data_IF_772643398716
#
_entry.id   IF_772643398716
#
_cell.length_a   1.000
_cell.length_b   1.000
_cell.length_c   1.000
_cell.angle_alpha   90.00
_cell.angle_beta   90.00
_cell.angle_gamma   90.00
#
_symmetry.space_group_name_H-M   'P 1'
#
loop_
_entity.id
_entity.type
_entity.pdbx_description
1 polymer ?
#
# COMPACT_ATOMS: atom_id res chain seq x y z
N UNK A 1 -1.80 -11.37 1.57
CA UNK A 1 -0.63 -11.11 0.89
C UNK A 1 1.06 -10.80 1.90
N UNK A 2 1.72 -11.42 0.60
CA UNK A 2 3.15 -11.19 1.52
C UNK A 2 3.78 -9.57 1.39
N UNK A 3 3.90 -9.18 2.05
CA UNK A 3 4.58 -7.47 2.01
C UNK A 3 6.20 -8.06 2.25
N UNK A 4 7.18 -7.32 1.25
CA UNK A 4 8.61 -7.58 1.09
C UNK A 4 9.28 -6.50 1.76
N UNK A 5 8.50 -5.62 1.80
CA UNK A 5 10.01 -4.58 2.37
C UNK A 5 8.68 -3.20 2.98
N UNK A 6 8.54 -3.63 4.52
CA UNK A 6 8.15 -3.17 5.45
C UNK A 6 8.99 -1.29 5.47
N UNK A 7 10.54 -1.65 5.42
CA UNK A 7 11.35 -0.98 5.57
C UNK A 7 11.28 0.82 4.78
N UNK A 8 10.98 -0.01 3.55
CA UNK A 8 10.89 1.31 2.52
C UNK A 8 9.64 2.20 3.27
N UNK A 9 8.62 1.91 3.78
CA UNK A 9 7.34 2.43 4.10
C UNK A 9 7.88 3.51 5.27
N UNK A 10 8.78 2.90 6.17
CA UNK A 10 9.54 3.24 7.39
C UNK A 10 10.18 4.33 6.53
N UNK A 11 11.16 4.15 5.51
CA UNK A 11 12.00 5.28 5.47
C UNK A 11 11.27 6.65 5.00
N UNK A 12 10.07 6.21 4.12
CA UNK A 12 9.21 7.36 3.31
C UNK A 12 8.36 8.07 4.70
N UNK A 13 7.96 7.80 5.48
CA UNK A 13 7.21 8.10 6.56
C UNK A 13 8.18 9.10 7.56
N UNK A 14 9.24 8.70 7.50
CA UNK A 14 10.52 9.44 8.83
C UNK A 14 11.25 10.52 8.27
N UNK A 15 10.86 11.22 7.01
CA UNK A 15 10.89 12.49 6.50
C UNK A 15 10.17 13.46 7.13
N UNK A 16 10.55 14.36 7.32
CA UNK A 16 10.00 15.27 8.23
C UNK A 16 8.56 15.79 7.44
N UNK A 17 8.91 15.85 5.57
CA UNK A 17 7.93 16.31 5.33
C UNK A 17 6.55 15.40 4.51
N UNK A 18 6.96 13.86 5.18
CA UNK A 18 5.79 13.05 5.08
C UNK A 18 5.32 12.45 6.03
N UNK A 19 5.93 12.37 7.22
CA UNK A 19 5.12 12.36 8.65
C UNK A 19 3.84 12.03 8.49
N UNK A 20 3.32 12.65 8.57
CA UNK A 20 1.35 12.59 8.25
C UNK A 20 1.43 11.42 7.79
N UNK A 21 1.81 10.99 6.91
CA UNK A 21 1.38 9.72 6.23
C UNK A 21 1.95 8.54 6.84
N UNK A 22 2.35 8.41 8.07
CA UNK A 22 2.69 7.29 9.01
C UNK A 22 1.21 6.55 9.08
N UNK A 23 0.53 7.20 9.76
CA UNK A 23 -0.60 6.10 10.19
C UNK A 23 -1.53 5.73 8.52
N UNK A 24 -1.63 6.35 7.78
CA UNK A 24 -2.13 5.58 6.43
C UNK A 24 -1.39 4.19 6.49
N UNK A 25 0.36 4.55 5.75
CA UNK A 25 1.23 3.43 5.47
C UNK A 25 0.82 2.17 6.53
N UNK A 26 0.68 2.57 7.94
CA UNK A 26 0.99 0.76 8.91
C UNK A 26 -0.75 0.86 8.89
N UNK A 27 -1.65 1.29 8.16
CA UNK A 27 -3.20 1.25 8.19
C UNK A 27 -2.98 0.57 6.95
N UNK A 28 -2.90 0.30 5.84
CA UNK A 28 -2.50 -0.27 4.64
C UNK A 28 -1.74 -1.38 4.66
N UNK A 29 -0.64 -1.19 5.66
CA UNK A 29 0.36 -2.62 5.43
C UNK A 29 -0.33 -4.09 6.57
N UNK A 30 -1.00 -2.72 7.45
CA UNK A 30 -2.14 -4.14 8.40
C UNK A 30 -3.23 -4.87 7.69
N UNK A 31 -3.96 -3.95 6.77
CA UNK A 31 -5.12 -4.38 5.78
C UNK A 31 -4.41 -5.43 4.79
N UNK A 32 -3.28 -4.88 3.93
CA UNK A 32 -2.52 -5.57 3.32
C UNK A 32 -2.44 -7.11 3.46
N UNK A 33 -1.32 -7.28 5.19
CA UNK A 33 -0.88 -8.68 5.43
C UNK A 33 -2.35 -9.42 5.74
N UNK A 34 -3.65 -9.26 5.68
CA UNK A 34 -4.69 -10.12 6.20
C UNK A 34 -5.14 -10.14 4.94
N UNK A 35 -5.15 -9.11 3.79
CA UNK A 35 -5.83 -9.30 1.97
C UNK A 35 -5.39 -10.43 1.71
N UNK A 36 -6.31 -11.27 0.62
CA UNK A 36 -6.15 -12.34 -0.41
C UNK A 36 -6.68 -12.17 -2.08
N UNK A 37 -5.69 -10.90 -2.17
CA UNK A 37 -5.75 -10.28 -3.74
C UNK A 37 -5.10 -11.35 -4.43
N UNK A 38 -5.82 -11.52 -5.51
CA UNK A 38 -5.35 -12.79 -6.53
C UNK A 38 -5.38 -11.69 -7.88
N UNK A 39 -5.27 -10.61 -7.67
CA UNK A 39 -5.14 -9.33 -9.09
C UNK A 39 -5.38 -8.24 -8.75
N UNK A 40 -5.05 -6.99 -9.53
CA UNK A 40 -4.88 -5.91 -9.63
C UNK A 40 -6.27 -5.34 -9.23
N UNK A 41 -7.81 -5.72 -10.05
CA UNK A 41 -9.12 -5.42 -9.65
C UNK A 41 -9.21 -5.84 -7.82
N UNK A 42 -8.72 -7.01 -7.29
CA UNK A 42 -9.21 -7.15 -5.88
C UNK A 42 -8.65 -5.63 -5.09
N UNK A 43 -7.74 -5.44 -5.48
CA UNK A 43 -6.94 -4.00 -4.70
C UNK A 43 -7.63 -3.00 -5.00
N UNK A 44 -8.09 -2.77 -5.86
CA UNK A 44 -9.18 -1.38 -6.38
C UNK A 44 -10.44 -1.88 -5.98
N UNK A 45 -11.18 -2.74 -5.83
CA UNK A 45 -12.07 -2.99 -4.67
C UNK A 45 -12.01 -2.74 -3.20
N UNK A 46 -10.84 -3.21 -2.86
CA UNK A 46 -10.75 -2.53 -1.45
C UNK A 46 -10.19 -1.44 -1.35
N UNK A 47 -9.53 -0.78 -2.58
CA UNK A 47 -8.84 0.34 -2.28
C UNK A 47 -9.75 1.37 -3.44
N UNK A 48 -10.75 1.73 -3.53
CA UNK A 48 -11.55 2.83 -4.43
C UNK A 48 -10.41 3.58 -5.80
N UNK A 49 -9.80 4.14 -5.06
CA UNK A 49 -8.80 5.42 -5.60
C UNK A 49 -7.86 4.22 -6.03
N UNK A 50 -7.73 3.27 -6.10
CA UNK A 50 -6.00 2.69 -6.50
C UNK A 50 -6.01 2.50 -8.20
N UNK A 51 -5.44 2.63 -8.73
CA UNK A 51 -5.06 2.53 -10.01
C UNK A 51 -3.81 1.61 -10.70
N UNK A 52 -4.62 0.95 -11.42
CA UNK A 52 -3.75 -0.50 -11.92
C UNK A 52 -3.07 0.13 -12.88
N UNK A 53 -1.68 -0.88 -12.81
CA UNK A 53 -0.40 0.05 -14.17
C UNK A 53 -0.24 -1.15 -14.34
N UNK A 54 0.88 -1.25 -15.48
CA UNK A 54 1.54 -2.68 -16.29
C UNK A 54 2.29 -3.39 -15.62
N UNK A 55 1.80 -4.57 -16.01
CA UNK A 55 2.85 -5.44 -15.29
C UNK A 55 2.83 -5.67 -14.09
N UNK A 56 1.50 -5.98 -13.66
CA UNK A 56 1.01 -6.19 -12.05
C UNK A 56 1.15 -5.08 -10.86
N UNK A 57 1.26 -4.13 -11.47
CA UNK A 57 1.58 -2.42 -10.25
C UNK A 57 0.04 -2.54 -10.51
N UNK A 58 0.47 -1.50 -9.04
CA UNK A 58 -0.74 -0.32 -8.28
C UNK A 58 -0.10 0.65 -7.57
N UNK A 59 -0.98 1.13 -7.76
CA UNK A 59 -0.43 2.81 -7.05
C UNK A 59 -1.87 3.33 -6.81
N UNK A 60 -1.32 4.08 -5.31
CA UNK A 60 -2.33 4.13 -4.17
C UNK A 60 -2.18 6.13 -4.08
N UNK A 61 -3.49 6.73 -3.57
CA UNK A 61 -2.70 8.16 -3.17
C UNK A 61 -2.73 8.08 -1.62
#
# INVERSE_FOLDING_TARGET
>A
MRVLSLPTLRAFYEQPEYADAKEALLTWHGHALKARWQTPADVKADFGTASSLKDGRVVFN
#
